data_IF_590657409580
#
_entry.id   IF_590657409580
#
_cell.length_a   1.000
_cell.length_b   1.000
_cell.length_c   1.000
_cell.angle_alpha   90.00
_cell.angle_beta   90.00
_cell.angle_gamma   90.00
#
_symmetry.space_group_name_H-M   'P 1'
#
loop_
_entity.id
_entity.type
_entity.pdbx_description
1 polymer ?
#
# COMPACT_ATOMS: atom_id res chain seq x y z
N UNK A 1 34.93 34.63 18.19
CA UNK A 1 34.94 33.47 16.87
C UNK A 1 33.88 32.64 17.34
N UNK A 2 32.74 32.59 16.67
CA UNK A 2 31.70 31.63 16.68
C UNK A 2 32.17 30.38 16.15
N UNK A 3 31.97 29.48 17.54
CA UNK A 3 32.54 27.62 17.20
C UNK A 3 31.62 27.15 16.26
N UNK A 4 32.30 26.57 15.44
CA UNK A 4 31.76 25.74 14.09
C UNK A 4 30.89 24.51 15.11
N UNK A 5 29.56 24.46 14.61
CA UNK A 5 28.40 23.06 14.98
C UNK A 5 29.49 22.03 14.89
N UNK A 6 29.24 21.27 16.00
CA UNK A 6 29.81 19.63 15.58
C UNK A 6 28.97 19.38 14.77
N UNK A 7 29.21 18.18 13.97
CA UNK A 7 28.76 17.30 12.94
C UNK A 7 28.11 16.38 13.83
N UNK A 8 28.64 15.86 15.02
CA UNK A 8 27.67 14.52 15.90
C UNK A 8 26.80 15.13 16.22
N UNK A 9 25.05 16.03 15.49
CA UNK A 9 24.21 16.13 15.62
C UNK A 9 23.18 15.88 14.81
N UNK A 10 23.88 14.99 13.84
CA UNK A 10 22.39 14.11 12.84
C UNK A 10 21.05 13.94 13.98
N UNK A 11 20.11 15.00 13.90
CA UNK A 11 18.91 14.44 14.46
C UNK A 11 18.69 13.21 14.51
N UNK A 12 18.29 12.33 15.67
CA UNK A 12 17.50 10.86 15.29
C UNK A 12 16.05 11.53 14.76
N UNK A 13 16.27 11.39 13.28
CA UNK A 13 15.20 11.33 12.57
C UNK A 13 14.19 10.63 13.11
N UNK A 14 12.71 10.83 12.84
CA UNK A 14 12.02 10.21 13.28
C UNK A 14 11.58 8.72 12.52
N UNK A 15 11.82 8.04 13.43
CA UNK A 15 11.40 6.22 12.51
C UNK A 15 9.88 5.81 13.17
N UNK A 16 8.62 5.91 12.18
CA UNK A 16 7.59 5.06 13.46
C UNK A 16 8.25 3.57 12.97
N UNK A 17 7.99 3.06 13.76
CA UNK A 17 8.24 2.08 14.64
C UNK A 17 7.03 1.01 13.76
N UNK A 18 6.44 1.04 13.32
CA UNK A 18 5.20 0.03 12.58
C UNK A 18 5.68 0.59 10.58
N UNK A 19 6.84 0.79 10.44
CA UNK A 19 6.97 1.36 8.88
C UNK A 19 8.55 0.72 8.74
N UNK A 20 9.23 -0.43 9.14
CA UNK A 20 10.49 -0.49 9.39
C UNK A 20 11.30 -1.08 8.14
N UNK A 21 10.56 -1.84 6.99
CA UNK A 21 11.02 -2.11 6.42
C UNK A 21 10.63 -1.35 4.49
N UNK A 22 10.01 -0.75 4.72
CA UNK A 22 9.45 0.35 3.46
C UNK A 22 10.38 2.09 4.17
N UNK A 23 10.36 2.02 4.97
CA UNK A 23 11.86 3.14 5.69
C UNK A 23 13.22 2.88 5.07
N UNK A 24 13.68 1.71 5.53
CA UNK A 24 15.23 1.16 5.00
C UNK A 24 15.33 1.76 3.62
N UNK A 25 13.83 1.42 2.80
CA UNK A 25 13.99 1.65 1.38
C UNK A 25 14.08 3.44 1.25
N UNK A 26 13.47 4.11 1.55
CA UNK A 26 13.47 5.15 1.68
C UNK A 26 14.68 5.93 2.00
N UNK A 27 15.07 5.43 3.26
CA UNK A 27 16.91 6.23 3.76
C UNK A 27 17.68 5.95 2.53
N UNK A 28 17.87 4.72 2.14
CA UNK A 28 18.47 4.45 1.22
C UNK A 28 18.81 5.02 -0.32
N UNK A 29 17.83 5.97 -0.31
CA UNK A 29 17.74 6.90 -1.53
C UNK A 29 18.83 8.13 -0.87
N UNK A 30 19.73 8.62 -1.75
CA UNK A 30 20.03 9.67 -2.19
C UNK A 30 19.07 10.96 -2.00
N UNK A 31 19.25 12.37 -0.78
CA UNK A 31 18.12 13.16 -0.26
C UNK A 31 17.72 14.08 -1.51
N UNK A 32 18.90 14.35 -2.77
CA UNK A 32 18.60 14.65 -4.31
C UNK A 32 17.66 13.91 -5.02
N UNK A 33 17.29 12.78 -4.35
CA UNK A 33 16.42 11.89 -5.37
C UNK A 33 15.21 12.40 -5.94
N UNK A 34 14.95 12.33 -6.90
CA UNK A 34 13.52 12.62 -7.25
C UNK A 34 12.59 11.18 -7.38
N UNK A 35 11.56 11.17 -6.59
CA UNK A 35 10.61 9.73 -6.80
C UNK A 35 9.21 10.36 -7.70
N UNK A 36 8.62 9.44 -7.88
CA UNK A 36 7.34 9.42 -8.50
C UNK A 36 6.07 9.23 -7.03
N UNK A 37 4.97 10.09 -7.92
CA UNK A 37 4.00 9.68 -6.69
C UNK A 37 3.56 8.62 -6.05
N UNK A 38 3.54 7.28 -6.87
CA UNK A 38 3.43 6.97 -7.02
C UNK A 38 4.21 5.53 -5.42
N UNK A 39 5.60 5.98 -6.19
CA UNK A 39 6.50 6.02 -5.72
C UNK A 39 6.73 6.20 -4.03
N UNK A 40 6.46 6.89 -3.87
CA UNK A 40 6.57 7.70 -2.64
C UNK A 40 5.49 6.73 -2.07
N UNK A 41 3.99 7.54 -2.32
CA UNK A 41 3.16 6.12 -1.30
C UNK A 41 3.36 5.21 -1.00
N UNK A 42 4.13 3.94 -1.60
CA UNK A 42 4.73 2.94 -1.47
C UNK A 42 5.53 2.68 -0.20
N UNK A 43 6.14 3.75 -0.20
CA UNK A 43 7.65 4.30 0.64
C UNK A 43 7.14 4.76 1.83
N UNK A 44 6.27 5.75 1.97
CA UNK A 44 5.18 5.81 3.23
C UNK A 44 4.06 5.21 3.63
N UNK A 45 4.16 4.24 3.18
CA UNK A 45 2.63 3.66 3.06
C UNK A 45 1.33 4.33 3.17
N UNK A 46 1.41 5.12 1.86
CA UNK A 46 0.20 5.95 2.32
C UNK A 46 -0.92 5.54 0.62
N UNK A 47 -1.89 6.06 0.56
CA UNK A 47 -2.96 5.89 -0.81
C UNK A 47 -2.59 7.01 -1.84
N UNK A 48 -2.44 6.49 -2.53
CA UNK A 48 -2.07 7.83 -3.64
C UNK A 48 -3.76 8.65 -3.81
N UNK A 49 -5.11 8.86 -3.27
CA UNK A 49 -5.60 9.50 -2.73
C UNK A 49 -5.70 10.41 -1.46
N UNK A 50 -4.62 9.50 -0.47
CA UNK A 50 -4.51 10.49 0.77
C UNK A 50 -3.11 11.77 0.15
N UNK A 51 -2.52 11.01 -0.74
CA UNK A 51 -1.44 12.07 -0.87
C UNK A 51 -1.74 12.80 -1.83
N UNK A 52 -2.85 12.82 -2.84
CA UNK A 52 -3.26 14.01 -3.56
C UNK A 52 -3.85 14.54 -2.53
N UNK A 53 -5.37 14.33 -1.46
CA UNK A 53 -5.83 15.19 -0.43
C UNK A 53 -4.84 16.31 0.02
N UNK A 54 -3.64 15.50 0.31
CA UNK A 54 -2.47 16.70 1.31
C UNK A 54 -2.60 18.05 0.63
N UNK A 55 -1.46 17.21 -1.00
CA UNK A 55 -1.54 18.23 -2.22
C UNK A 55 -2.59 19.20 -2.56
N UNK A 56 -4.23 18.89 -2.69
CA UNK A 56 -4.67 19.57 -2.52
C UNK A 56 -5.45 21.23 -1.28
N UNK A 57 -5.05 20.08 -0.36
CA UNK A 57 -5.47 20.81 1.01
C UNK A 57 -4.27 21.70 1.60
N UNK A 58 -2.95 21.70 0.98
CA UNK A 58 -1.87 22.08 1.13
C UNK A 58 -1.04 21.84 2.41
N UNK A 59 -1.06 20.51 3.05
CA UNK A 59 -0.75 19.75 3.93
C UNK A 59 0.04 18.67 3.38
N UNK A 60 0.80 18.90 2.01
CA UNK A 60 1.88 17.70 1.55
C UNK A 60 2.82 17.94 2.03
N UNK A 61 4.24 17.49 1.25
CA UNK A 61 5.29 18.07 0.94
C UNK A 61 5.12 18.41 -0.25
N UNK A 62 6.25 19.40 -0.50
CA UNK A 62 6.79 19.86 -2.02
C UNK A 62 6.70 19.06 -2.96
N UNK A 63 6.72 19.45 -4.10
CA UNK A 63 6.49 18.50 -5.10
C UNK A 63 7.20 19.41 -6.39
N UNK A 64 7.43 18.62 -7.91
CA UNK A 64 7.40 18.85 -8.97
C UNK A 64 6.35 18.19 -9.51
N UNK A 65 5.82 19.40 -10.33
CA UNK A 65 4.56 19.11 -11.61
C UNK A 65 5.23 19.69 -12.76
N UNK A 66 5.46 18.78 -13.62
CA UNK A 66 5.67 19.19 -15.62
C UNK A 66 7.00 20.46 -15.18
N UNK A 67 8.21 19.66 -14.22
CA UNK A 67 9.30 20.64 -13.88
C UNK A 67 9.57 21.63 -13.49
N UNK A 68 7.77 22.03 -12.90
CA UNK A 68 7.81 23.20 -11.56
C UNK A 68 8.02 22.94 -10.74
N UNK A 69 8.23 23.60 -9.37
CA UNK A 69 8.25 23.28 -8.34
C UNK A 69 7.35 23.97 -7.57
N UNK A 70 6.21 23.43 -6.32
CA UNK A 70 5.47 24.04 -6.30
C UNK A 70 5.37 23.81 -4.49
N UNK A 71 5.00 24.67 -3.85
CA UNK A 71 5.10 24.57 -2.25
C UNK A 71 4.23 23.61 -1.67
N UNK A 72 4.12 22.90 -0.84
CA UNK A 72 3.24 21.80 -0.46
C UNK A 72 2.57 22.23 0.47
N UNK A 73 2.49 23.15 1.16
CA UNK A 73 1.95 24.18 2.16
C UNK A 73 0.80 24.77 1.48
N UNK A 74 0.88 25.44 0.27
CA UNK A 74 -0.28 25.58 -0.38
C UNK A 74 -1.68 24.77 -0.91
N UNK A 75 -2.30 25.10 -0.84
CA UNK A 75 -3.72 23.99 -1.47
C UNK A 75 -3.55 24.28 -2.97
N UNK A 76 -3.28 23.51 -3.35
CA UNK A 76 -3.08 22.70 -5.14
C UNK A 76 -5.06 22.93 -5.40
N UNK A 77 -5.09 23.26 -6.99
CA UNK A 77 -6.37 23.40 -7.45
C UNK A 77 -6.88 21.82 -7.56
N UNK A 78 -8.09 21.46 -7.21
CA UNK A 78 -8.29 19.65 -7.25
C UNK A 78 -7.81 19.83 -8.58
N UNK A 79 -6.94 18.61 -9.32
CA UNK A 79 -6.45 18.41 -10.49
C UNK A 79 -7.62 17.05 -10.70
N UNK A 80 -7.99 16.60 -11.80
CA UNK A 80 -8.74 15.72 -12.38
C UNK A 80 -7.91 14.56 -12.11
N UNK A 81 -8.48 13.09 -11.44
CA UNK A 81 -7.44 12.18 -11.11
C UNK A 81 -7.02 10.95 -12.13
N UNK A 82 -7.28 12.10 -13.33
CA UNK A 82 -7.05 11.77 -14.75
C UNK A 82 -5.72 12.11 -15.76
N UNK A 83 -5.55 13.17 -15.01
CA UNK A 83 -4.49 14.32 -15.70
C UNK A 83 -3.20 13.32 -15.24
N UNK A 84 -2.66 12.66 -16.43
CA UNK A 84 -1.43 11.79 -17.24
C UNK A 84 -0.23 13.13 -16.23
N UNK A 85 -0.37 14.17 -16.32
CA UNK A 85 0.96 14.87 -15.30
C UNK A 85 2.02 13.51 -14.54
N UNK A 86 3.21 14.34 -14.74
CA UNK A 86 4.04 13.20 -13.84
C UNK A 86 4.14 14.40 -12.44
N UNK A 87 3.68 14.12 -11.80
CA UNK A 87 3.92 13.90 -9.92
C UNK A 87 5.50 13.74 -9.60
N UNK A 88 6.55 14.50 -9.15
CA UNK A 88 7.85 13.72 -8.58
C UNK A 88 7.91 14.93 -7.45
N UNK A 89 8.49 14.37 -6.55
CA UNK A 89 8.82 14.45 -5.05
C UNK A 89 10.55 14.27 -4.59
N UNK A 90 11.22 15.49 -4.03
CA UNK A 90 12.73 15.25 -3.50
C UNK A 90 12.45 14.56 -2.33
N UNK A 91 13.17 13.82 -1.78
CA UNK A 91 13.66 13.41 -0.89
C UNK A 91 13.76 14.08 0.36
N UNK A 92 14.74 15.24 0.00
CA UNK A 92 15.01 16.03 0.89
C UNK A 92 13.88 16.86 1.70
N UNK A 93 12.80 17.67 0.44
CA UNK A 93 11.74 18.36 1.00
C UNK A 93 10.45 17.33 1.84
N UNK A 94 10.49 15.57 1.20
CA UNK A 94 9.56 15.46 2.12
C UNK A 94 10.17 15.07 3.58
N UNK A 95 11.14 14.90 3.81
CA UNK A 95 12.08 14.97 5.21
C UNK A 95 11.63 15.89 5.93
N UNK A 96 12.07 17.03 5.03
CA UNK A 96 11.99 18.31 5.60
C UNK A 96 10.21 18.34 6.05
N UNK A 97 9.23 18.08 5.09
CA UNK A 97 7.55 17.89 5.75
C UNK A 97 7.41 16.78 6.87
N UNK A 98 7.96 15.81 6.57
CA UNK A 98 7.66 14.70 7.99
C UNK A 98 8.08 15.00 9.20
N UNK A 99 9.41 15.79 9.34
CA UNK A 99 10.05 16.09 10.58
C UNK A 99 9.03 17.80 11.23
N UNK A 100 8.43 18.52 10.04
CA UNK A 100 7.56 19.48 10.13
C UNK A 100 6.26 18.86 10.77
N UNK A 101 5.59 17.83 10.41
CA UNK A 101 4.31 17.20 10.43
C UNK A 101 4.43 15.74 10.99
N UNK A 102 5.56 14.97 11.80
CA UNK A 102 5.48 14.31 12.59
C UNK A 102 4.14 13.88 13.58
N UNK A 103 3.44 14.31 13.88
CA UNK A 103 2.40 13.60 14.52
C UNK A 103 1.17 13.54 13.65
N UNK A 104 1.19 14.30 12.27
CA UNK A 104 0.21 13.72 11.59
C UNK A 104 0.33 12.33 10.69
N UNK A 105 2.25 12.86 10.19
CA UNK A 105 2.65 11.62 9.54
C UNK A 105 2.39 10.12 10.26
N UNK A 106 2.28 10.10 11.62
CA UNK A 106 1.99 9.13 12.30
C UNK A 106 0.60 8.44 12.59
N UNK A 107 -0.04 9.83 12.58
CA UNK A 107 -1.60 9.23 12.24
C UNK A 107 -2.07 8.51 10.93
N UNK A 108 -1.25 9.03 9.82
CA UNK A 108 -1.74 8.64 8.64
C UNK A 108 -0.86 7.64 8.19
N UNK A 109 0.62 7.36 8.72
CA UNK A 109 0.83 5.53 8.13
C UNK A 109 -0.63 4.45 8.57
N UNK A 110 -0.63 3.82 8.06
CA UNK A 110 -1.51 2.85 8.25
C UNK A 110 -1.18 1.87 9.23
N UNK A 111 -1.90 1.11 9.85
CA UNK A 111 -1.49 -0.12 10.96
C UNK A 111 -0.95 -1.11 10.25
N UNK A 112 0.46 -1.30 10.48
CA UNK A 112 1.42 -2.30 10.00
C UNK A 112 0.51 -3.50 9.51
N UNK A 113 0.53 -3.61 8.59
CA UNK A 113 -0.35 -4.47 7.85
C UNK A 113 0.94 -6.29 8.04
N UNK A 114 0.76 -7.04 9.16
CA UNK A 114 1.93 -7.94 8.90
C UNK A 114 1.66 -8.10 8.13
N UNK A 115 3.01 -8.22 7.22
CA UNK A 115 3.87 -9.53 5.81
C UNK A 115 3.53 -11.04 6.08
N UNK A 116 2.86 -11.56 7.38
CA UNK A 116 2.55 -12.67 7.74
C UNK A 116 0.97 -12.71 7.28
N UNK A 117 1.01 -13.74 5.89
CA UNK A 117 0.29 -14.07 5.30
C UNK A 117 -1.06 -13.16 4.33
N UNK A 118 -0.20 -13.09 3.21
CA UNK A 118 -0.71 -12.51 1.72
C UNK A 118 -2.22 -13.58 1.70
N UNK A 119 -3.55 -13.03 1.58
CA UNK A 119 -4.75 -13.79 0.91
C UNK A 119 -5.42 -14.55 2.58
N UNK A 120 -5.24 -14.45 3.25
CA UNK A 120 -6.30 -15.11 4.14
C UNK A 120 -7.68 -14.43 4.04
N UNK A 121 -8.20 -13.72 3.11
CA UNK A 121 -9.59 -13.27 3.28
C UNK A 121 -10.29 -12.94 2.50
N UNK A 122 -11.03 -13.00 1.60
CA UNK A 122 -11.45 -12.43 0.28
C UNK A 122 -11.63 -10.84 0.40
N UNK A 123 -11.63 -10.30 1.42
CA UNK A 123 -11.37 -8.98 1.62
C UNK A 123 -10.50 -8.15 0.93
N UNK A 124 -9.32 -9.53 0.97
CA UNK A 124 -7.23 -9.03 0.49
C UNK A 124 -7.55 -9.02 -0.38
N UNK A 125 -8.83 -9.70 -1.92
CA UNK A 125 -8.43 -9.78 -3.10
C UNK A 125 -8.87 -8.03 -3.87
N UNK A 126 -9.63 -7.62 -2.95
CA UNK A 126 -9.72 -6.18 -3.05
C UNK A 126 -9.06 -4.91 -2.82
N UNK A 127 -8.28 -5.37 -1.62
CA UNK A 127 -6.88 -4.52 -1.55
C UNK A 127 -6.21 -4.01 -2.11
N UNK A 128 -5.90 -2.86 -2.42
CA UNK A 128 -4.72 -2.16 -3.40
C UNK A 128 -3.26 -2.71 -2.91
N UNK A 129 -2.47 -3.20 -3.75
CA UNK A 129 -1.14 -3.53 -3.57
C UNK A 129 0.01 -3.06 -4.17
N UNK A 130 1.47 -2.85 -4.03
CA UNK A 130 1.91 -2.10 -4.96
C UNK A 130 2.73 -3.50 -5.60
N UNK A 131 2.59 -3.24 -7.10
CA UNK A 131 3.32 -4.41 -8.22
C UNK A 131 3.86 -3.07 -9.14
N UNK A 132 4.99 -3.96 -9.16
CA UNK A 132 6.01 -3.47 -10.20
C UNK A 132 5.18 -4.27 -11.49
N UNK A 133 5.47 -2.78 -12.57
CA UNK A 133 4.78 -3.04 -13.63
C UNK A 133 6.10 -2.29 -14.88
N UNK A 134 6.08 -2.86 -16.11
CA UNK A 134 6.94 -2.78 -17.15
C UNK A 134 6.69 -2.10 -17.95
N UNK A 135 7.36 -1.45 -18.96
CA UNK A 135 6.87 -0.59 -20.02
C UNK A 135 6.25 -0.77 -20.74
N UNK A 136 5.54 -2.32 -20.74
CA UNK A 136 4.58 -2.81 -21.90
C UNK A 136 3.25 -2.83 -21.09
N UNK A 137 3.40 -2.30 -19.76
CA UNK A 137 2.37 -2.81 -18.75
C UNK A 137 1.85 -3.70 -18.30
N UNK A 138 3.06 -4.50 -18.35
CA UNK A 138 2.72 -5.81 -18.17
C UNK A 138 3.37 -5.71 -16.29
N UNK A 139 2.40 -7.03 -15.33
CA UNK A 139 2.80 -7.15 -14.22
C UNK A 139 4.07 -7.97 -13.96
N UNK A 140 4.87 -7.41 -13.18
CA UNK A 140 6.66 -7.84 -13.14
C UNK A 140 6.70 -8.28 -11.79
N UNK A 141 5.62 -8.48 -10.69
CA UNK A 141 5.57 -8.70 -9.55
C UNK A 141 5.22 -7.98 -8.27
N UNK A 142 5.46 -8.36 -7.26
CA UNK A 142 4.96 -7.85 -6.03
C UNK A 142 6.22 -6.42 -5.54
N UNK A 143 5.48 -5.61 -5.30
CA UNK A 143 6.85 -4.23 -4.78
C UNK A 143 7.64 -4.69 -3.74
N UNK A 144 6.55 -5.67 -2.42
CA UNK A 144 6.64 -6.19 -1.17
C UNK A 144 7.94 -7.18 -1.31
N UNK A 145 7.84 -7.53 -2.33
CA UNK A 145 8.57 -9.01 -2.54
C UNK A 145 10.64 -8.41 -2.80
N UNK A 146 10.42 -7.37 -3.16
CA UNK A 146 11.71 -6.76 -3.66
C UNK A 146 12.74 -6.54 -1.93
N UNK A 147 13.83 -7.57 -2.05
CA UNK A 147 14.87 -6.68 -1.32
C UNK A 147 15.49 -5.72 -1.39
N UNK A 148 15.95 -4.92 -0.27
CA UNK A 148 16.63 -2.98 -0.88
C UNK A 148 17.30 -3.06 -2.01
N UNK A 149 18.45 -4.33 -2.27
CA UNK A 149 19.22 -3.97 -3.45
C UNK A 149 18.40 -4.16 -4.94
N UNK A 150 17.10 -5.13 -4.62
CA UNK A 150 16.45 -5.40 -5.96
C UNK A 150 15.41 -3.89 -5.75
N UNK A 151 14.97 -3.69 -5.19
CA UNK A 151 14.27 -2.26 -4.65
C UNK A 151 15.26 -0.88 -5.76
N UNK A 152 16.16 -0.82 -5.27
CA UNK A 152 16.69 0.39 -5.74
C UNK A 152 17.17 -0.38 -7.20
N UNK A 153 17.07 -1.57 -7.94
CA UNK A 153 17.87 -2.15 -9.40
C UNK A 153 16.14 -1.86 -9.73
N UNK A 154 15.46 -2.20 -9.61
CA UNK A 154 13.83 -2.44 -10.58
C UNK A 154 13.32 -0.80 -10.42
N UNK A 155 13.35 -0.25 -9.92
CA UNK A 155 12.70 1.46 -9.61
C UNK A 155 13.36 2.45 -10.92
N UNK A 156 14.17 2.21 -11.24
CA UNK A 156 15.10 2.58 -12.45
C UNK A 156 14.62 2.00 -13.40
N UNK A 157 13.96 0.96 -13.59
CA UNK A 157 13.92 0.29 -14.58
C UNK A 157 12.16 -0.07 -14.54
N UNK A 158 11.24 -0.47 -13.74
CA UNK A 158 9.63 -0.84 -13.63
C UNK A 158 9.19 0.48 -12.84
N UNK A 159 8.13 0.84 -12.93
CA UNK A 159 6.96 1.83 -12.99
C UNK A 159 6.35 0.84 -11.43
N UNK A 160 5.91 1.74 -10.22
CA UNK A 160 4.83 1.26 -9.52
C UNK A 160 3.66 1.28 -9.64
N UNK A 161 2.53 0.36 -9.65
CA UNK A 161 1.15 0.35 -9.93
C UNK A 161 0.37 -0.16 -8.56
N UNK A 162 -0.74 0.68 -8.01
CA UNK A 162 -1.66 0.09 -6.61
C UNK A 162 -2.29 -0.68 -7.93
N UNK A 163 -2.45 -1.78 -7.41
CA UNK A 163 -3.98 -3.15 -7.90
C UNK A 163 -4.62 -3.77 -7.10
N UNK A 164 -5.50 -3.84 -6.81
CA UNK A 164 -6.38 -5.13 -6.28
C UNK A 164 -5.70 -6.10 -6.76
N UNK A 165 -6.46 -7.14 -5.86
CA UNK A 165 -4.88 -7.95 -6.18
C UNK A 165 -5.74 -9.36 -7.00
N UNK A 166 -7.07 -9.41 -7.56
CA UNK A 166 -8.06 -10.15 -8.23
C UNK A 166 -7.62 -9.29 -9.60
N UNK A 167 -7.29 -7.67 -9.46
CA UNK A 167 -7.29 -7.53 -10.69
C UNK A 167 -5.47 -7.89 -11.53
N UNK A 168 -4.65 -7.73 -10.21
CA UNK A 168 -3.27 -8.14 -10.89
C UNK A 168 -3.31 -9.52 -11.08
N UNK A 169 -4.40 -10.50 -11.18
CA UNK A 169 -4.19 -11.69 -10.72
C UNK A 169 -5.06 -12.17 -12.48
N UNK A 170 -5.84 -11.34 -12.78
CA UNK A 170 -6.27 -11.26 -14.56
C UNK A 170 -5.38 -10.28 -15.34
N UNK A 171 -4.12 -9.53 -15.08
CA UNK A 171 -4.00 -8.90 -15.75
C UNK A 171 -2.65 -9.92 -16.57
N UNK A 172 -1.77 -8.89 -17.84
CA UNK A 172 -0.61 -9.89 -18.18
C UNK A 172 0.54 -9.48 -17.66
N UNK A 173 1.44 -10.56 -17.24
CA UNK A 173 2.31 -10.43 -16.58
C UNK A 173 3.87 -10.76 -17.14
N UNK A 174 5.11 -10.20 -16.81
CA UNK A 174 6.16 -10.61 -17.37
C UNK A 174 6.66 -12.33 -17.16
N UNK A 175 6.82 -11.87 -16.25
CA UNK A 175 6.71 -13.28 -15.74
C UNK A 175 5.54 -14.32 -15.34
N UNK A 176 5.59 -15.60 -15.86
CA UNK A 176 4.21 -16.60 -16.06
C UNK A 176 4.50 -17.39 -14.97
N UNK A 177 6.07 -17.37 -14.19
CA UNK A 177 6.08 -17.87 -13.11
C UNK A 177 5.26 -17.41 -11.81
N UNK A 178 5.77 -16.17 -11.52
CA UNK A 178 5.01 -15.63 -10.72
C UNK A 178 3.74 -15.25 -10.31
N UNK A 179 3.33 -14.91 -11.72
CA UNK A 179 1.93 -14.95 -12.40
C UNK A 179 1.00 -16.04 -11.97
N UNK A 180 1.46 -17.29 -11.72
CA UNK A 180 1.02 -18.77 -11.45
C UNK A 180 0.63 -18.71 -10.00
N UNK A 181 2.06 -18.39 -9.70
CA UNK A 181 2.12 -18.34 -7.52
C UNK A 181 0.34 -17.65 -7.09
N UNK A 182 0.11 -16.58 -8.22
CA UNK A 182 -0.59 -15.49 -7.21
C UNK A 182 -1.75 -16.13 -7.59
N UNK A 183 -2.18 -16.67 -8.79
CA UNK A 183 -3.27 -17.05 -9.31
C UNK A 183 -3.69 -18.35 -8.54
N UNK A 184 -2.42 -19.34 -8.31
CA UNK A 184 -2.87 -20.69 -7.17
C UNK A 184 -3.12 -20.37 -6.19
N UNK A 185 -2.28 -18.55 -5.11
CA UNK A 185 -2.88 -18.47 -4.01
C UNK A 185 -4.41 -17.83 -4.10
N UNK A 186 -4.64 -17.19 -5.03
CA UNK A 186 -6.22 -16.33 -4.79
C UNK A 186 -6.70 -17.82 -5.27
N UNK A 187 -6.66 -18.10 -6.33
CA UNK A 187 -7.48 -19.55 -6.16
C UNK A 187 -7.40 -20.29 -4.89
N UNK A 188 -6.61 -20.56 -4.26
CA UNK A 188 -6.28 -21.61 -3.04
C UNK A 188 -7.66 -20.78 -1.83
N UNK A 189 -7.49 -19.60 -1.73
CA UNK A 189 -8.15 -18.47 -1.20
C UNK A 189 -9.78 -18.39 -1.30
N UNK A 190 -10.11 -18.36 -2.81
CA UNK A 190 -11.70 -18.28 -2.64
C UNK A 190 -12.09 -19.91 -2.71
N UNK A 191 -11.43 -21.34 -2.91
CA UNK A 191 -11.71 -22.54 -2.68
C UNK A 191 -11.95 -22.64 -1.30
N UNK A 192 -11.06 -22.05 -0.13
CA UNK A 192 -11.10 -21.81 0.99
C UNK A 192 -12.81 -21.34 1.96
N UNK A 193 -12.99 -20.00 1.22
CA UNK A 193 -14.05 -19.47 1.60
C UNK A 193 -15.39 -20.21 1.11
N UNK A 194 -15.26 -20.92 -0.35
CA UNK A 194 -17.01 -21.86 -0.44
C UNK A 194 -16.56 -22.88 0.18
N UNK A 195 -15.59 -23.73 0.53
CA UNK A 195 -15.84 -24.67 2.39
C UNK A 195 -16.41 -24.16 3.34
N UNK A 196 -15.68 -22.66 3.65
CA UNK A 196 -16.24 -22.51 4.97
C UNK A 196 -17.53 -22.15 4.79
N UNK A 197 -18.52 -21.58 3.64
CA UNK A 197 -19.80 -21.32 3.36
C UNK A 197 -20.18 -22.26 3.60
N UNK A 198 -20.26 -23.58 2.71
CA UNK A 198 -21.37 -24.92 2.72
C UNK A 198 -20.93 -25.14 3.63
N UNK A 199 -20.14 -25.55 5.02
CA UNK A 199 -19.71 -25.65 6.66
C UNK A 199 -21.17 -25.02 7.29
N UNK A 200 -20.90 -24.07 7.23
CA UNK A 200 -21.74 -22.76 7.97
C UNK A 200 -23.00 -23.43 7.25
N UNK A 201 -23.67 -23.22 6.12
CA UNK A 201 -25.25 -23.86 5.52
C UNK A 201 -25.38 -25.13 6.77
N UNK A 202 -24.54 -26.22 6.17
CA UNK A 202 -24.71 -27.23 7.10
C UNK A 202 -25.15 -27.08 8.19
N UNK A 203 -24.14 -26.78 8.99
CA UNK A 203 -24.24 -25.89 10.66
C UNK A 203 -25.66 -25.35 10.91
N UNK A 204 -25.55 -24.70 10.20
CA UNK A 204 -27.57 -23.94 10.65
C UNK A 204 -28.56 -24.64 10.28
N UNK A 205 -28.19 -25.51 9.08
CA UNK A 205 -29.47 -26.69 8.89
C UNK A 205 -29.46 -27.46 10.18
N UNK A 206 -28.50 -27.78 10.34
CA UNK A 206 -28.70 -29.20 11.18
C UNK A 206 -28.78 -28.05 12.61
N UNK A 207 -28.76 -27.11 13.10
CA UNK A 207 -29.44 -26.60 14.51
C UNK A 207 -30.58 -26.08 14.27
N UNK A 208 -31.57 -26.20 12.93
CA UNK A 208 -32.49 -25.47 12.75
C UNK A 208 -33.18 -26.88 12.89
N UNK A 209 -32.90 -28.03 12.46
CA UNK A 209 -33.41 -29.05 12.76
C UNK A 209 -33.64 -29.87 14.42
N UNK A 210 -32.32 -29.20 14.89
CA UNK A 210 -32.38 -29.34 16.26
C UNK A 210 -33.47 -28.47 17.33
N UNK A 211 -33.29 -27.59 16.85
CA UNK A 211 -34.49 -26.49 17.51
C UNK A 211 -35.59 -26.89 17.21
N UNK A 212 -36.21 -27.42 16.08
CA UNK A 212 -37.98 -28.01 16.04
C UNK A 212 -38.49 -28.66 17.66
N UNK A 213 -39.17 -27.68 18.45
CA UNK A 213 -39.24 -28.49 19.57
C UNK A 213 -40.15 -29.42 19.24
N UNK A 214 -40.13 -30.35 20.48
CA UNK A 214 -41.62 -31.32 20.25
C UNK A 214 -42.59 -30.41 20.56
N UNK A 215 -43.35 -30.40 19.39
CA UNK A 215 -44.74 -30.17 18.99
C UNK A 215 -45.15 -31.72 19.11
N UNK A 216 -45.19 -32.40 20.56
CA UNK A 216 -45.84 -33.80 20.64
C UNK A 216 -46.99 -33.10 21.49
N UNK A 217 -48.09 -32.71 20.89
CA UNK A 217 -49.20 -33.19 21.33
C UNK A 217 -49.81 -33.39 22.83
N UNK A 218 -49.72 -32.40 23.38
CA UNK A 218 -50.71 -32.53 24.76
C UNK A 218 -52.28 -31.93 24.51
N UNK A 219 -53.08 -33.61 24.02
CA UNK A 219 -53.95 -33.39 24.30
C UNK A 219 -54.97 -33.37 25.19
N UNK A 220 -55.51 -32.42 25.77
CA UNK A 220 -56.25 -32.27 26.63
C UNK A 220 -58.09 -32.95 26.46
N UNK A 221 -58.06 -34.30 26.98
CA UNK A 221 -59.60 -34.72 27.54
C UNK A 221 -60.25 -34.14 28.23
#
# INVERSE_FOLDING_TARGET
MPSKPSLDSIPEVFVPEKMVVEWEKFQALPESEEMAAKELCYLLDMSPRKLQMLRTLGGGPDYIKNGIKFDGSQPAAPEDLISRHRIGYVKADVLSWMESNRASVLMLSKPAKSKVRRFETVADLFDEQAFWVDIDGQVAGFVDDSSLEQYLDLRTKLDIEFLPVAQAATARWSDPAAHRALADSVAQGLRGLSQDIEAKVVASEMHAELRKPEERSVNPR
#
